data_IF_116314872440
#
_entry.id   IF_116314872440
#
_cell.length_a   1.000
_cell.length_b   1.000
_cell.length_c   1.000
_cell.angle_alpha   90.00
_cell.angle_beta   90.00
_cell.angle_gamma   90.00
#
_symmetry.space_group_name_H-M   'P 1'
#
loop_
_entity.id
_entity.type
_entity.pdbx_description
1 polymer ?
#
# COMPACT_ATOMS: atom_id res chain seq x y z
N UNK A 1 6.23 -2.11 15.15
CA UNK A 1 5.68 -2.94 13.53
C UNK A 1 3.68 -2.10 14.34
N UNK A 2 3.77 -1.37 13.59
CA UNK A 2 2.75 -0.24 13.32
C UNK A 2 1.69 -1.28 12.86
N UNK A 3 0.23 -0.67 13.35
CA UNK A 3 -1.19 -1.59 13.08
C UNK A 3 -1.38 -1.16 11.57
N UNK A 4 -0.17 0.11 11.05
CA UNK A 4 -0.81 0.04 9.66
C UNK A 4 0.08 -0.86 8.82
N UNK A 5 1.53 -1.07 9.18
CA UNK A 5 2.21 -1.50 8.35
C UNK A 5 1.52 -2.87 8.22
N UNK A 6 1.16 -3.71 9.21
CA UNK A 6 0.53 -5.48 9.02
C UNK A 6 -0.12 -4.77 7.96
N UNK A 7 -1.24 -4.09 8.59
CA UNK A 7 -2.77 -3.97 7.30
C UNK A 7 -2.37 -3.51 5.69
N UNK A 8 -1.40 -2.99 5.45
CA UNK A 8 -0.63 -3.11 3.81
C UNK A 8 -0.04 -4.15 3.69
N UNK A 9 0.53 -5.21 4.72
CA UNK A 9 1.30 -6.06 4.06
C UNK A 9 0.15 -7.36 3.60
N UNK A 10 -0.64 -7.37 4.56
CA UNK A 10 -1.91 -8.35 4.36
C UNK A 10 -2.78 -7.63 3.27
N UNK A 11 -2.83 -6.37 2.64
CA UNK A 11 -3.58 -6.04 1.48
C UNK A 11 -2.61 -6.51 0.41
N UNK A 12 -0.96 -6.45 0.97
CA UNK A 12 -0.38 -6.76 -0.83
C UNK A 12 -0.19 -7.88 -0.92
N UNK A 13 -0.17 -9.06 0.10
CA UNK A 13 -0.26 -10.19 0.45
C UNK A 13 -1.89 -11.12 -0.65
N UNK A 14 -3.02 -10.63 -0.03
CA UNK A 14 -3.82 -10.76 -0.57
C UNK A 14 -4.60 -10.17 -1.90
N UNK A 15 -3.34 -9.84 -2.67
CA UNK A 15 -3.58 -8.68 -3.72
C UNK A 15 -2.49 -8.75 -4.96
N UNK A 16 -1.94 -10.14 -5.39
CA UNK A 16 -0.62 -10.30 -5.50
C UNK A 16 -0.80 -9.80 -7.74
N UNK A 17 -1.94 -10.15 -7.79
CA UNK A 17 -2.17 -9.39 -9.42
C UNK A 17 -2.42 -8.26 -9.24
N UNK A 18 -2.46 -6.93 -8.45
CA UNK A 18 -2.91 -5.87 -7.78
C UNK A 18 -1.37 -5.22 -8.22
N UNK A 19 -0.50 -5.89 -7.13
CA UNK A 19 0.80 -5.95 -6.64
C UNK A 19 1.78 -5.75 -8.54
N UNK A 20 1.29 -6.69 -9.46
CA UNK A 20 1.74 -7.33 -10.67
C UNK A 20 1.64 -6.09 -11.18
N UNK A 21 0.74 -5.45 -11.25
CA UNK A 21 -0.17 -4.27 -11.87
C UNK A 21 0.86 -2.99 -11.55
N UNK A 22 0.95 -2.91 -10.19
CA UNK A 22 1.59 -1.73 -9.61
C UNK A 22 3.08 -1.49 -10.08
N UNK A 23 4.23 -2.72 -9.93
CA UNK A 23 5.21 -2.97 -10.33
C UNK A 23 5.37 -2.50 -11.50
N UNK A 24 4.33 -2.66 -12.52
CA UNK A 24 4.66 -2.30 -13.96
C UNK A 24 3.88 -0.81 -13.73
N UNK A 25 3.49 -0.29 -13.14
CA UNK A 25 2.75 1.42 -13.47
C UNK A 25 2.72 1.60 -11.59
N UNK A 26 3.73 2.02 -11.33
CA UNK A 26 3.33 2.78 -10.17
C UNK A 26 2.10 4.00 -9.72
N UNK A 27 1.64 4.24 -10.73
CA UNK A 27 0.74 5.22 -10.37
C UNK A 27 -0.34 4.67 -10.37
N UNK A 28 -0.54 3.16 -9.91
CA UNK A 28 -1.52 2.52 -9.61
C UNK A 28 -1.27 2.29 -7.99
N UNK A 29 -0.54 2.50 -7.40
CA UNK A 29 -0.26 2.21 -6.10
C UNK A 29 -0.84 3.01 -4.69
N UNK A 30 -2.02 4.24 -5.46
CA UNK A 30 -2.94 4.96 -4.93
C UNK A 30 -4.16 4.06 -4.62
N UNK A 31 -4.31 3.01 -5.32
CA UNK A 31 -5.55 2.01 -4.51
C UNK A 31 -5.24 1.53 -3.23
N UNK A 32 -3.82 0.41 -3.26
CA UNK A 32 -3.59 0.15 -2.17
C UNK A 32 -4.10 1.02 -0.93
N UNK A 33 -3.56 1.96 -0.86
CA UNK A 33 -3.79 3.64 -0.24
C UNK A 33 -5.16 3.21 0.39
N UNK A 34 -6.12 3.43 -0.98
CA UNK A 34 -7.75 3.55 -0.01
C UNK A 34 -8.00 1.89 0.34
N UNK A 35 -7.40 0.88 0.01
CA UNK A 35 -7.50 -0.65 1.00
C UNK A 35 -6.73 -1.01 2.19
N UNK A 36 -5.82 0.50 2.60
CA UNK A 36 -5.17 0.19 3.83
C UNK A 36 -6.03 1.39 4.69
N UNK A 37 -6.74 2.38 3.97
CA UNK A 37 -7.49 3.24 4.68
C UNK A 37 -8.68 3.16 5.23
N UNK A 38 -9.37 2.25 4.32
CA UNK A 38 -10.24 0.87 4.20
C UNK A 38 -10.25 0.32 5.85
N UNK A 39 -9.46 -0.86 5.73
CA UNK A 39 -8.56 -1.93 6.60
C UNK A 39 -8.97 -0.94 8.30
N UNK A 40 -7.96 0.11 8.04
CA UNK A 40 -7.84 0.53 9.36
C UNK A 40 -8.72 1.77 9.66
N UNK A 41 -10.21 1.42 9.09
CA UNK A 41 -11.28 2.52 9.21
C UNK A 41 -10.93 4.15 9.74
N UNK A 42 -10.17 4.40 8.58
CA UNK A 42 -9.75 5.64 8.67
C UNK A 42 -8.96 6.47 9.17
N UNK A 43 -8.30 5.59 10.06
CA UNK A 43 -7.42 5.89 11.37
C UNK A 43 -6.19 5.98 10.86
N UNK A 44 -5.21 5.96 9.58
CA UNK A 44 -4.37 5.77 8.83
C UNK A 44 -4.13 7.54 8.27
N UNK A 45 -3.03 7.84 8.19
CA UNK A 45 -2.55 8.82 7.75
C UNK A 45 -2.42 8.25 5.92
N UNK A 46 -3.41 8.97 5.03
CA UNK A 46 -2.62 8.66 3.75
C UNK A 46 -1.22 9.00 3.18
N UNK A 47 -0.87 9.49 3.44
CA UNK A 47 0.81 9.96 2.70
C UNK A 47 1.31 9.32 3.84
N UNK A 48 1.57 9.10 4.89
CA UNK A 48 2.13 7.30 5.32
C UNK A 48 2.01 6.32 5.00
N UNK A 49 0.58 5.89 4.79
CA UNK A 49 0.37 4.69 3.93
C UNK A 49 1.12 4.39 2.87
N UNK A 50 0.71 5.68 1.90
CA UNK A 50 1.47 5.79 0.81
C UNK A 50 2.67 5.63 0.41
N UNK A 51 3.48 6.11 1.61
CA UNK A 51 5.07 5.99 1.54
C UNK A 51 5.47 4.61 2.19
N UNK A 52 4.58 3.91 3.00
CA UNK A 52 4.55 2.47 3.42
C UNK A 52 4.44 1.48 2.27
N UNK A 53 3.30 1.98 0.93
CA UNK A 53 2.89 1.18 0.45
C UNK A 53 4.31 0.87 -0.74
N UNK A 54 4.76 1.87 -1.25
CA UNK A 54 6.08 2.54 -2.18
C UNK A 54 6.75 1.98 -1.87
N UNK A 55 7.29 1.74 -0.35
CA UNK A 55 8.38 1.25 0.01
C UNK A 55 8.38 -0.51 0.25
N UNK A 56 7.55 -0.99 0.35
CA UNK A 56 6.89 -2.41 0.57
C UNK A 56 6.83 -3.25 -0.71
N UNK A 57 6.82 -2.19 -1.86
CA UNK A 57 6.53 -2.53 -3.69
C UNK A 57 7.99 -2.47 -3.72
N UNK A 58 8.46 -1.61 -3.20
CA UNK A 58 10.01 -1.21 -3.89
C UNK A 58 9.80 -0.33 -4.99
N UNK A 59 8.95 0.99 -4.80
CA UNK A 59 8.23 1.82 -5.70
C UNK A 59 9.26 2.63 -4.81
N UNK A 60 10.30 3.02 -4.63
CA UNK A 60 11.42 4.51 -4.70
C UNK A 60 11.92 4.97 -5.73
N UNK A 61 11.11 6.01 -6.47
CA UNK A 61 11.73 7.17 -6.61
C UNK A 61 13.31 7.41 -6.42
N UNK A 62 14.32 7.19 -7.34
CA UNK A 62 15.44 7.61 -6.57
C UNK A 62 15.87 9.08 -7.10
#
# INVERSE_FOLDING_TARGET
TGAIEKAVDEIIAANPDQVAKVLAKPTLAGWFVGQVMKATGGKANPQAVQALVKAKLGIVEE
#
